data_IF_586015846443
#
_entry.id   IF_586015846443
#
_cell.length_a   1.000
_cell.length_b   1.000
_cell.length_c   1.000
_cell.angle_alpha   90.00
_cell.angle_beta   90.00
_cell.angle_gamma   90.00
#
_symmetry.space_group_name_H-M   'P 1'
#
loop_
_entity.id
_entity.type
_entity.pdbx_description
1 polymer ?
#
# COMPACT_ATOMS: atom_id res chain seq x y z
N UNK A 1 -71.51 56.01 63.99
CA UNK A 1 -70.73 56.09 62.40
C UNK A 1 -69.81 54.96 62.16
N UNK A 2 -70.22 53.79 62.40
CA UNK A 2 -69.30 52.88 62.12
C UNK A 2 -69.45 51.54 61.52
N UNK A 3 -70.23 51.36 60.09
CA UNK A 3 -70.12 50.75 58.83
C UNK A 3 -69.66 50.80 57.55
N UNK A 4 -69.12 52.24 57.14
CA UNK A 4 -68.80 53.16 55.73
C UNK A 4 -67.22 52.47 56.18
N UNK A 5 -66.44 53.25 57.01
CA UNK A 5 -65.40 52.20 57.31
C UNK A 5 -64.85 51.01 57.34
N UNK A 6 -65.78 50.03 57.62
CA UNK A 6 -65.35 48.81 57.33
C UNK A 6 -65.19 48.47 55.86
N UNK A 7 -66.21 49.54 55.01
CA UNK A 7 -66.47 49.05 53.54
C UNK A 7 -65.13 49.49 52.64
N UNK A 8 -64.88 50.47 53.14
CA UNK A 8 -63.18 51.17 52.79
C UNK A 8 -62.55 50.34 52.82
N UNK A 9 -62.45 49.64 54.29
CA UNK A 9 -61.39 48.86 54.41
C UNK A 9 -61.01 47.33 54.01
N UNK A 10 -62.03 46.69 53.79
CA UNK A 10 -62.61 45.63 52.84
C UNK A 10 -62.70 45.76 51.47
N UNK A 11 -63.00 47.00 50.52
CA UNK A 11 -62.45 47.29 49.01
C UNK A 11 -60.69 47.35 48.93
N UNK A 12 -60.50 48.14 50.15
CA UNK A 12 -58.90 48.19 50.11
C UNK A 12 -58.14 47.09 50.49
N UNK A 13 -58.59 45.61 51.57
CA UNK A 13 -58.13 44.71 51.10
C UNK A 13 -58.28 43.96 49.84
N UNK A 14 -59.73 43.80 49.46
CA UNK A 14 -59.84 43.24 47.96
C UNK A 14 -58.99 44.05 46.60
N UNK A 15 -58.68 45.21 46.53
CA UNK A 15 -57.78 45.74 45.84
C UNK A 15 -56.38 45.74 45.72
N UNK A 16 -55.65 45.55 47.01
CA UNK A 16 -54.58 45.00 47.52
C UNK A 16 -54.19 43.72 47.22
N UNK A 17 -55.28 42.55 47.21
CA UNK A 17 -55.25 41.22 47.04
C UNK A 17 -55.62 40.92 45.62
N UNK A 18 -55.95 41.81 44.74
CA UNK A 18 -55.92 41.52 42.98
C UNK A 18 -54.69 42.23 42.69
N UNK A 19 -54.24 43.11 42.97
CA UNK A 19 -52.60 43.49 42.86
C UNK A 19 -51.82 42.68 43.38
N UNK A 20 -51.72 41.92 44.34
CA UNK A 20 -51.22 40.59 44.62
C UNK A 20 -50.81 39.61 43.76
N UNK A 21 -52.29 39.20 43.69
CA UNK A 21 -52.27 37.59 42.45
C UNK A 21 -52.05 38.38 41.53
N UNK A 22 -52.24 39.64 41.05
CA UNK A 22 -51.69 39.76 39.57
C UNK A 22 -50.02 39.83 39.49
N UNK A 23 -49.53 40.41 40.48
CA UNK A 23 -48.20 40.30 40.72
C UNK A 23 -47.32 38.77 41.15
N UNK A 24 -48.46 38.09 40.93
CA UNK A 24 -47.53 36.27 41.91
C UNK A 24 -48.04 35.94 40.03
N UNK A 25 -49.12 36.06 39.51
CA UNK A 25 -49.71 35.34 38.06
C UNK A 25 -48.52 35.78 36.92
N UNK A 26 -48.21 37.63 37.17
CA UNK A 26 -46.76 37.50 36.04
C UNK A 26 -45.42 37.23 36.55
N UNK A 27 -45.57 37.17 38.01
CA UNK A 27 -43.91 36.77 38.29
C UNK A 27 -43.89 35.52 38.00
N UNK A 28 -44.94 34.41 38.20
CA UNK A 28 -44.76 33.13 37.49
C UNK A 28 -44.47 32.64 36.46
N UNK A 29 -45.39 33.79 35.68
CA UNK A 29 -45.39 33.43 34.10
C UNK A 29 -44.14 33.93 33.55
N UNK A 30 -43.01 34.74 34.21
CA UNK A 30 -41.92 35.55 33.68
C UNK A 30 -40.76 34.49 34.05
N UNK A 31 -41.25 33.70 35.30
CA UNK A 31 -40.05 32.44 35.25
C UNK A 31 -40.67 31.22 34.74
N UNK A 32 -42.00 31.02 34.68
CA UNK A 32 -41.71 29.50 33.64
C UNK A 32 -41.21 30.32 32.08
N UNK A 33 -41.83 31.37 31.71
CA UNK A 33 -40.81 31.60 30.70
C UNK A 33 -39.32 32.00 30.72
N UNK A 34 -38.71 32.03 31.97
CA UNK A 34 -37.65 31.82 32.06
C UNK A 34 -36.76 31.01 31.62
N UNK A 35 -37.41 29.65 32.46
CA UNK A 35 -37.43 28.58 32.63
C UNK A 35 -37.23 27.26 31.63
N UNK A 36 -38.42 27.79 30.80
CA UNK A 36 -38.73 27.57 29.50
C UNK A 36 -37.63 27.85 28.07
N UNK A 37 -36.74 29.33 28.57
CA UNK A 37 -35.77 29.61 27.59
C UNK A 37 -34.65 29.06 27.99
N UNK A 38 -34.41 28.79 29.51
CA UNK A 38 -32.61 28.24 29.72
C UNK A 38 -32.83 26.26 29.14
N UNK A 39 -34.02 25.77 29.91
CA UNK A 39 -34.37 24.21 28.91
C UNK A 39 -34.23 24.43 27.45
N UNK A 40 -34.81 25.00 26.81
CA UNK A 40 -34.55 25.61 25.11
C UNK A 40 -32.81 25.81 24.69
N UNK A 41 -32.03 26.78 25.51
CA UNK A 41 -30.81 27.26 25.35
C UNK A 41 -30.36 25.56 25.69
N UNK A 42 -30.53 25.20 26.51
CA UNK A 42 -29.68 23.64 27.59
C UNK A 42 -29.87 22.57 26.12
N UNK A 43 -31.01 22.44 25.73
CA UNK A 43 -31.08 21.57 24.66
C UNK A 43 -30.07 22.23 22.91
N UNK A 44 -30.32 23.26 22.42
CA UNK A 44 -29.50 23.94 21.75
C UNK A 44 -28.11 23.26 21.63
N UNK A 45 -27.71 23.63 22.90
CA UNK A 45 -26.01 23.17 23.56
C UNK A 45 -25.94 21.33 22.95
N UNK A 46 -26.77 20.84 23.75
CA UNK A 46 -26.88 19.33 23.68
C UNK A 46 -26.95 19.03 22.12
N UNK A 47 -28.10 19.66 21.40
CA UNK A 47 -27.92 18.82 19.89
C UNK A 47 -26.91 19.53 18.90
N UNK A 48 -25.88 20.71 19.66
CA UNK A 48 -25.07 21.05 19.21
C UNK A 48 -23.51 20.12 19.23
N UNK A 49 -23.55 20.00 20.45
CA UNK A 49 -22.58 18.65 20.74
C UNK A 49 -22.91 17.35 20.39
N UNK A 50 -24.28 16.69 19.80
CA UNK A 50 -24.12 15.20 19.17
C UNK A 50 -23.96 15.94 17.64
N UNK A 51 -24.30 16.69 16.80
CA UNK A 51 -24.04 17.22 15.67
C UNK A 51 -22.44 17.26 15.50
N UNK A 52 -21.92 17.44 16.56
CA UNK A 52 -20.66 17.53 16.44
C UNK A 52 -19.83 16.66 16.54
N UNK A 53 -19.97 15.79 17.25
CA UNK A 53 -19.70 14.34 17.62
C UNK A 53 -20.14 13.53 16.47
N UNK A 54 -20.91 13.63 15.91
CA UNK A 54 -21.22 12.73 14.47
C UNK A 54 -20.71 13.15 13.47
N UNK A 55 -20.01 14.51 13.03
CA UNK A 55 -19.33 15.34 12.20
C UNK A 55 -17.97 14.56 12.24
N UNK A 56 -17.29 14.54 14.06
CA UNK A 56 -15.75 13.70 14.06
C UNK A 56 -15.98 12.26 13.57
N UNK A 57 -16.80 11.89 14.18
CA UNK A 57 -16.96 10.04 13.69
C UNK A 57 -17.18 10.00 11.88
N UNK A 58 -17.75 10.94 11.47
CA UNK A 58 -17.82 10.63 9.73
C UNK A 58 -17.00 10.90 9.44
N UNK A 59 -16.15 11.75 9.89
CA UNK A 59 -14.62 12.36 9.03
C UNK A 59 -13.41 11.08 9.14
N UNK A 60 -13.68 10.72 10.73
CA UNK A 60 -12.78 9.16 11.33
C UNK A 60 -12.73 8.28 10.03
N UNK A 61 -14.08 7.84 9.75
CA UNK A 61 -14.95 6.95 9.23
C UNK A 61 -14.35 6.90 7.56
N UNK A 62 -14.69 7.80 6.92
CA UNK A 62 -13.89 8.26 5.82
C UNK A 62 -12.50 8.48 5.61
N UNK A 63 -11.43 8.88 6.93
CA UNK A 63 -10.29 8.62 6.60
C UNK A 63 -10.00 7.06 6.69
N UNK A 64 -10.20 6.35 7.45
CA UNK A 64 -10.22 5.17 7.84
C UNK A 64 -10.55 3.96 6.56
N UNK A 65 -11.31 4.54 5.81
CA UNK A 65 -11.97 3.92 4.48
C UNK A 65 -11.20 4.04 3.43
N UNK A 66 -10.79 5.61 3.35
CA UNK A 66 -9.55 6.02 2.58
C UNK A 66 -8.59 5.04 2.29
N UNK A 67 -8.19 4.81 3.96
CA UNK A 67 -6.88 4.52 4.51
C UNK A 67 -6.98 2.87 3.75
N UNK A 68 -8.04 2.20 3.72
CA UNK A 68 -7.96 0.97 3.54
C UNK A 68 -8.38 0.76 1.97
N UNK A 69 -8.76 1.89 1.63
CA UNK A 69 -8.52 1.43 -0.21
C UNK A 69 -7.22 2.09 -0.54
N UNK A 70 -6.66 2.90 0.11
CA UNK A 70 -4.81 2.74 -0.46
C UNK A 70 -4.52 1.00 0.20
N UNK A 71 -4.52 1.02 0.58
CA UNK A 71 -3.87 -0.70 1.31
C UNK A 71 -4.28 -1.42 0.31
N UNK A 72 -5.30 -2.09 -0.10
CA UNK A 72 -6.18 -2.78 -1.03
C UNK A 72 -5.16 -2.44 -2.38
N UNK A 73 -5.01 -1.06 -2.96
CA UNK A 73 -4.29 -0.55 -3.92
C UNK A 73 -2.43 -0.57 -3.76
N UNK A 74 -2.27 -0.83 -2.42
CA UNK A 74 -0.77 -1.17 -2.54
C UNK A 74 -0.43 -2.32 -2.57
N UNK A 75 -1.30 -3.63 -2.41
CA UNK A 75 -1.63 -4.67 -2.49
C UNK A 75 -1.40 -5.31 -3.60
N UNK A 76 -2.48 -4.47 -4.59
CA UNK A 76 -2.60 -5.06 -5.83
C UNK A 76 -1.63 -4.60 -7.01
N UNK A 77 -0.77 -3.55 -6.86
CA UNK A 77 0.08 -2.71 -6.92
C UNK A 77 1.49 -3.15 -6.78
N UNK A 78 1.74 -4.05 -5.70
CA UNK A 78 2.59 -4.76 -5.79
C UNK A 78 2.77 -5.95 -6.07
N UNK A 79 1.24 -6.90 -5.97
CA UNK A 79 1.77 -7.99 -6.68
C UNK A 79 1.47 -7.93 -8.69
N UNK A 80 0.91 -6.84 -8.94
CA UNK A 80 1.53 -6.85 -10.45
C UNK A 80 2.78 -6.75 -10.79
N UNK A 81 3.84 -5.85 -10.26
CA UNK A 81 4.96 -5.55 -9.60
C UNK A 81 5.59 -7.17 -9.80
N UNK A 82 5.14 -7.36 -8.72
CA UNK A 82 5.94 -9.07 -8.19
C UNK A 82 6.23 -9.72 -9.93
N UNK A 83 4.77 -10.15 -10.54
CA UNK A 83 3.82 -10.59 -11.40
C UNK A 83 4.99 -10.59 -12.86
N UNK A 84 5.18 -8.93 -13.15
CA UNK A 84 6.17 -8.31 -14.36
C UNK A 84 7.57 -8.40 -14.23
N UNK A 85 7.96 -8.87 -12.54
CA UNK A 85 9.51 -8.50 -12.45
C UNK A 85 9.96 -10.53 -12.47
N UNK A 86 9.07 -11.49 -12.12
CA UNK A 86 9.48 -12.46 -12.94
C UNK A 86 9.20 -13.12 -14.14
N UNK A 87 7.95 -12.25 -14.67
CA UNK A 87 8.19 -12.66 -16.51
C UNK A 87 9.26 -11.68 -16.72
N UNK A 88 10.31 -11.03 -16.07
CA UNK A 88 10.99 -10.27 -16.81
C UNK A 88 12.42 -11.38 -16.64
N UNK A 89 12.28 -11.59 -15.36
CA UNK A 89 13.42 -12.68 -15.08
C UNK A 89 13.37 -13.46 -15.46
N UNK A 90 12.52 -14.44 -16.01
CA UNK A 90 12.72 -15.85 -16.60
C UNK A 90 12.71 -15.26 -18.76
N UNK A 91 12.44 -14.09 -18.90
CA UNK A 91 12.58 -13.95 -20.40
C UNK A 91 14.31 -13.44 -20.25
N UNK A 92 14.66 -12.62 -19.24
CA UNK A 92 16.20 -12.69 -19.22
C UNK A 92 16.85 -13.98 -19.09
N UNK A 93 16.08 -14.66 -18.33
CA UNK A 93 17.36 -15.95 -18.18
C UNK A 93 17.03 -16.93 -19.28
N UNK A 94 15.93 -17.21 -20.36
CA UNK A 94 15.83 -17.51 -21.28
C UNK A 94 16.39 -17.08 -22.79
N UNK A 95 16.83 -15.83 -22.91
CA UNK A 95 17.68 -15.00 -23.46
C UNK A 95 19.14 -15.67 -23.21
N UNK A 96 19.56 -15.10 -22.31
CA UNK A 96 21.03 -15.87 -21.84
C UNK A 96 21.19 -17.07 -22.26
N UNK A 97 20.04 -18.21 -21.85
CA UNK A 97 20.12 -19.71 -21.89
C UNK A 97 20.82 -19.88 -23.81
N UNK A 98 19.30 -19.24 -24.88
CA UNK A 98 20.09 -18.91 -25.92
C UNK A 98 21.26 -18.73 -26.10
N UNK A 99 22.14 -17.60 -25.76
CA UNK A 99 23.08 -16.98 -26.36
C UNK A 99 24.38 -18.52 -25.66
N UNK A 100 23.89 -18.74 -24.73
CA UNK A 100 25.11 -19.70 -24.02
C UNK A 100 24.88 -20.82 -24.75
N UNK A 101 23.68 -21.32 -25.76
CA UNK A 101 23.54 -22.38 -26.40
C UNK A 101 24.06 -22.44 -27.85
N UNK A 102 24.21 -21.22 -28.51
CA UNK A 102 24.99 -20.26 -29.10
C UNK A 102 26.89 -20.58 -28.84
N UNK A 103 26.88 -20.22 -27.83
CA UNK A 103 28.20 -20.67 -27.28
C UNK A 103 29.07 -22.59 -27.30
N UNK A 104 28.09 -22.48 -27.00
CA UNK A 104 27.33 -23.58 -26.63
C UNK A 104 28.44 -24.80 -27.79
N UNK A 105 27.44 -24.52 -29.27
CA UNK A 105 27.89 -25.16 -30.54
C UNK A 105 29.35 -24.59 -30.95
N UNK A 106 29.74 -23.31 -30.51
CA UNK A 106 31.32 -23.06 -31.01
C UNK A 106 32.40 -23.95 -30.30
N UNK A 107 32.12 -24.13 -29.29
CA UNK A 107 32.78 -25.08 -28.73
C UNK A 107 33.19 -26.51 -28.76
N UNK A 108 31.78 -26.91 -28.97
CA UNK A 108 31.60 -28.45 -29.60
C UNK A 108 32.36 -28.57 -31.17
N UNK A 109 31.76 -27.36 -31.59
CA UNK A 109 32.64 -27.38 -33.18
C UNK A 109 34.24 -27.37 -32.98
N UNK A 110 34.92 -26.68 -31.48
CA UNK A 110 36.04 -26.14 -31.75
C UNK A 110 36.66 -27.77 -31.24
N UNK A 111 36.13 -28.57 -30.35
CA UNK A 111 36.09 -29.67 -29.54
C UNK A 111 36.46 -30.59 -30.96
N UNK A 112 35.42 -30.29 -31.81
CA UNK A 112 35.20 -31.71 -32.81
C UNK A 112 36.03 -31.61 -34.04
N UNK A 113 36.89 -30.48 -34.27
CA UNK A 113 38.12 -30.51 -34.87
C UNK A 113 39.30 -30.40 -34.15
N UNK A 114 39.51 -30.12 -33.34
CA UNK A 114 40.97 -30.41 -32.25
C UNK A 114 41.03 -31.93 -32.19
N UNK A 115 39.66 -32.47 -31.64
CA UNK A 115 39.70 -33.69 -30.99
C UNK A 115 39.02 -34.96 -32.13
N UNK A 116 37.57 -35.09 -31.95
CA UNK A 116 37.20 -36.11 -32.75
C UNK A 116 37.72 -36.19 -33.82
N UNK A 117 37.91 -35.40 -34.93
CA UNK A 117 38.64 -35.88 -36.16
C UNK A 117 39.46 -36.39 -35.97
N UNK A 118 41.12 -35.47 -35.35
CA UNK A 118 41.83 -36.42 -35.32
C UNK A 118 41.87 -37.60 -34.45
N UNK A 119 41.19 -38.06 -33.26
CA UNK A 119 40.89 -39.24 -32.64
C UNK A 119 40.30 -40.30 -33.86
N UNK A 120 39.45 -40.16 -34.51
CA UNK A 120 38.55 -40.73 -35.48
C UNK A 120 39.31 -41.08 -37.04
N UNK A 121 40.87 -39.68 -37.49
CA UNK A 121 41.58 -40.23 -38.15
C UNK A 121 43.02 -41.25 -37.82
N UNK A 122 42.88 -41.64 -36.70
CA UNK A 122 43.91 -41.94 -35.81
C UNK A 122 43.58 -43.67 -35.71
N UNK A 123 42.15 -43.70 -35.29
CA UNK A 123 41.57 -44.83 -35.31
C UNK A 123 41.69 -45.71 -37.03
N UNK A 124 40.99 -45.03 -37.44
CA UNK A 124 40.98 -45.35 -39.54
C UNK A 124 42.67 -45.49 -39.38
N UNK A 125 43.97 -44.78 -39.15
CA UNK A 125 44.71 -45.50 -39.99
C UNK A 125 45.36 -46.70 -38.45
N UNK A 126 44.91 -46.88 -37.46
CA UNK A 126 44.69 -48.35 -36.82
C UNK A 126 44.09 -49.24 -37.19
N UNK A 127 42.88 -49.11 -38.37
CA UNK A 127 42.29 -49.93 -39.01
C UNK A 127 43.45 -51.04 -40.17
N UNK A 128 44.18 -50.23 -40.49
CA UNK A 128 45.30 -50.69 -41.79
C UNK A 128 46.11 -51.02 -41.31
N UNK A 129 45.79 -52.66 -42.39
CA UNK A 129 46.54 -53.91 -41.95
C UNK A 129 48.45 -53.82 -41.88
N UNK A 130 48.77 -52.50 -42.88
CA UNK A 130 50.28 -52.26 -42.80
C UNK A 130 50.93 -51.73 -41.70
N UNK A 131 50.43 -51.21 -40.81
CA UNK A 131 51.35 -50.99 -39.52
C UNK A 131 52.23 -51.82 -38.76
N UNK A 132 53.50 -51.36 -38.58
CA UNK A 132 54.18 -52.01 -37.47
C UNK A 132 53.80 -51.95 -36.11
N UNK A 133 54.12 -52.89 -35.22
CA UNK A 133 53.65 -53.22 -33.90
C UNK A 133 54.19 -51.70 -33.16
N UNK A 134 55.42 -51.18 -33.47
CA UNK A 134 56.15 -50.14 -32.73
C UNK A 134 55.29 -48.89 -33.35
N UNK A 135 54.88 -48.63 -34.47
CA UNK A 135 53.93 -47.39 -34.96
C UNK A 135 52.28 -47.90 -34.28
N UNK A 136 51.75 -48.88 -34.25
CA UNK A 136 50.63 -49.35 -33.63
C UNK A 136 50.21 -48.91 -32.04
N UNK A 137 51.16 -49.05 -31.41
CA UNK A 137 51.58 -49.27 -29.87
C UNK A 137 52.18 -47.65 -29.92
N UNK A 138 52.72 -46.59 -30.84
CA UNK A 138 52.62 -45.37 -30.39
C UNK A 138 51.20 -45.01 -30.58
N UNK A 139 50.74 -44.99 -31.77
CA UNK A 139 49.37 -44.58 -32.06
C UNK A 139 47.96 -44.93 -31.21
N UNK A 140 48.19 -46.34 -30.54
CA UNK A 140 47.26 -46.68 -29.87
C UNK A 140 47.57 -45.66 -28.13
N UNK A 141 48.95 -45.18 -27.64
CA UNK A 141 49.19 -44.27 -26.92
C UNK A 141 48.18 -42.92 -27.19
N UNK A 142 48.77 -42.78 -28.01
CA UNK A 142 47.83 -41.33 -28.76
C UNK A 142 46.66 -41.31 -28.80
N UNK A 143 46.33 -42.45 -29.14
CA UNK A 143 44.62 -42.23 -29.15
C UNK A 143 44.01 -42.02 -27.73
N UNK A 144 44.75 -42.75 -26.48
CA UNK A 144 44.36 -42.74 -25.27
C UNK A 144 44.59 -41.48 -24.67
N UNK A 145 45.65 -40.76 -25.36
CA UNK A 145 46.19 -39.15 -24.21
C UNK A 145 44.87 -38.20 -24.96
N UNK A 146 44.53 -38.38 -26.33
CA UNK A 146 43.47 -37.51 -27.35
C UNK A 146 42.35 -37.86 -26.38
N UNK A 147 41.65 -39.16 -26.07
CA UNK A 147 40.26 -39.43 -25.76
C UNK A 147 40.15 -38.67 -24.25
N UNK A 148 41.57 -38.96 -23.59
CA UNK A 148 41.59 -38.39 -22.27
C UNK A 148 41.41 -37.19 -22.12
N UNK A 149 42.25 -36.11 -23.10
CA UNK A 149 42.26 -34.62 -22.75
C UNK A 149 40.53 -34.12 -23.41
N UNK A 150 39.89 -35.06 -24.26
CA UNK A 150 39.18 -34.72 -24.85
C UNK A 150 37.83 -34.32 -23.80
N UNK A 151 37.52 -35.39 -23.03
CA UNK A 151 36.49 -35.85 -21.85
C UNK A 151 36.81 -34.63 -21.27
N UNK A 152 38.16 -34.29 -20.85
CA UNK A 152 38.46 -33.25 -19.59
C UNK A 152 38.33 -31.65 -20.45
N UNK A 153 38.30 -31.71 -21.64
CA UNK A 153 38.35 -30.59 -22.18
C UNK A 153 36.49 -29.94 -21.93
N UNK A 154 36.03 -31.42 -22.28
CA UNK A 154 34.35 -30.90 -22.55
C UNK A 154 33.67 -31.06 -21.14
N UNK A 155 34.40 -31.28 -19.97
CA UNK A 155 33.77 -31.48 -18.74
C UNK A 155 33.80 -29.81 -18.25
N UNK A 156 35.09 -29.71 -18.45
CA UNK A 156 35.69 -27.93 -17.88
C UNK A 156 34.98 -27.57 -19.05
N UNK A 157 34.63 -27.34 -20.06
CA UNK A 157 33.77 -26.29 -20.99
C UNK A 157 32.25 -26.39 -20.73
N UNK A 158 31.91 -27.58 -20.12
CA UNK A 158 30.01 -27.52 -19.64
C UNK A 158 30.29 -27.08 -18.01
N UNK A 159 31.37 -27.40 -17.58
CA UNK A 159 31.26 -26.45 -15.82
C UNK A 159 31.26 -25.14 -15.99
N UNK A 160 32.05 -24.63 -17.01
CA UNK A 160 32.18 -23.06 -17.49
C UNK A 160 30.46 -22.42 -17.61
N UNK A 161 30.40 -23.31 -18.61
CA UNK A 161 28.91 -22.85 -19.13
C UNK A 161 27.69 -22.97 -18.04
N UNK A 162 28.01 -23.79 -17.20
CA UNK A 162 27.02 -23.96 -15.69
C UNK A 162 27.63 -22.61 -15.26
N UNK A 163 28.52 -22.31 -14.65
CA UNK A 163 29.27 -21.49 -13.69
C UNK A 163 28.39 -19.86 -14.10
N UNK A 164 28.56 -19.83 -15.82
CA UNK A 164 28.10 -18.49 -16.52
C UNK A 164 26.94 -18.54 -16.04
N UNK A 165 25.96 -19.31 -16.28
CA UNK A 165 24.57 -19.39 -16.52
C UNK A 165 24.02 -19.06 -14.57
N UNK A 166 25.04 -19.65 -13.72
CA UNK A 166 24.36 -19.65 -12.25
C UNK A 166 24.76 -18.28 -11.90
N UNK A 167 25.70 -17.55 -12.51
CA UNK A 167 26.46 -15.98 -11.92
C UNK A 167 25.48 -15.38 -12.81
N UNK A 168 24.94 -15.35 -13.79
CA UNK A 168 23.62 -14.68 -14.25
C UNK A 168 22.69 -14.56 -13.62
N UNK A 169 21.91 -15.96 -13.56
CA UNK A 169 20.58 -16.05 -12.58
C UNK A 169 20.65 -15.28 -11.08
N UNK A 170 21.74 -15.38 -10.25
CA UNK A 170 22.07 -14.89 -9.72
C UNK A 170 22.28 -13.13 -9.60
N UNK A 171 22.92 -12.51 -10.64
CA UNK A 171 22.79 -10.89 -10.72
C UNK A 171 21.52 -10.76 -11.16
N UNK A 172 20.89 -11.47 -11.84
CA UNK A 172 19.73 -11.11 -12.37
C UNK A 172 18.51 -11.07 -11.27
N UNK A 173 18.73 -11.88 -10.21
CA UNK A 173 17.73 -12.06 -9.23
C UNK A 173 18.46 -10.70 -7.93
N UNK A 174 19.82 -10.67 -8.34
CA UNK A 174 19.65 -8.85 -7.01
C UNK A 174 19.32 -7.88 -7.86
N UNK A 175 19.54 -7.77 -9.20
CA UNK A 175 18.48 -6.70 -9.96
C UNK A 175 17.36 -6.85 -9.67
N UNK A 176 16.42 -7.96 -10.22
CA UNK A 176 15.15 -7.89 -9.92
C UNK A 176 14.64 -7.51 -8.36
N UNK A 177 15.08 -7.78 -7.25
CA UNK A 177 15.62 -7.22 -6.19
C UNK A 177 15.08 -6.31 -6.07
N UNK A 178 16.24 -5.42 -6.58
CA UNK A 178 17.15 -3.51 -5.92
C UNK A 178 15.86 -3.49 -6.98
N UNK A 179 15.04 -3.40 -7.70
CA UNK A 179 13.79 -2.96 -8.68
C UNK A 179 12.49 -3.08 -7.25
N UNK A 180 12.18 -4.12 -7.38
CA UNK A 180 11.20 -4.27 -6.39
C UNK A 180 11.12 -3.68 -4.87
N UNK A 181 12.76 -3.38 -4.14
CA UNK A 181 12.26 -2.15 -3.39
C UNK A 181 12.42 -1.36 -3.55
N UNK A 182 13.33 -0.73 -5.07
CA UNK A 182 12.72 0.92 -5.42
C UNK A 182 11.39 1.09 -5.30
N UNK A 183 10.84 0.36 -6.29
CA UNK A 183 9.30 0.34 -6.73
C UNK A 183 8.22 0.21 -5.53
N UNK A 184 8.84 -0.14 -4.00
CA UNK A 184 8.20 -0.24 -2.81
C UNK A 184 8.22 0.71 -2.61
N UNK A 185 9.27 1.27 -2.20
CA UNK A 185 9.99 2.84 -1.36
C UNK A 185 9.15 3.49 -2.19
N UNK A 186 8.89 4.29 -3.68
CA UNK A 186 8.48 5.01 -4.23
C UNK A 186 6.90 5.17 -4.13
N UNK A 187 6.21 3.77 -4.33
CA UNK A 187 5.22 3.34 -3.83
C UNK A 187 4.63 3.84 -2.73
N UNK A 188 5.05 3.13 -1.81
CA UNK A 188 4.89 3.84 0.05
C UNK A 188 5.02 5.17 -0.08
N UNK A 189 6.26 6.11 -0.87
CA UNK A 189 6.12 7.63 -1.05
C UNK A 189 4.45 8.13 -1.25
N UNK A 190 4.23 7.47 -2.64
CA UNK A 190 3.29 7.99 -3.65
C UNK A 190 1.87 8.12 -2.50
N UNK A 191 1.23 6.96 -1.78
CA UNK A 191 0.22 6.44 -1.05
C UNK A 191 -0.14 7.54 -0.50
N UNK A 192 1.16 7.44 0.78
CA UNK A 192 1.91 8.73 2.04
C UNK A 192 1.59 9.90 1.71
N UNK A 193 1.67 10.40 0.13
CA UNK A 193 0.59 11.54 -0.46
C UNK A 193 -0.41 11.62 -0.39
N UNK A 194 -0.66 10.88 -1.21
CA UNK A 194 -2.26 10.67 -0.85
C UNK A 194 -3.18 10.43 -0.14
N UNK A 195 -2.80 10.11 0.88
CA UNK A 195 -3.52 9.61 2.31
C UNK A 195 -3.42 11.19 2.97
N UNK A 196 -2.06 12.07 3.21
CA UNK A 196 -2.23 12.95 3.36
C UNK A 196 -2.83 14.00 3.27
N UNK A 197 -2.74 14.62 1.73
CA UNK A 197 -3.77 15.49 0.92
C UNK A 197 -5.09 14.73 1.02
N UNK A 198 -5.92 13.59 1.53
CA UNK A 198 -7.02 13.63 1.37
C UNK A 198 -7.26 14.13 3.24
N UNK A 199 -6.29 13.92 3.66
CA UNK A 199 -6.79 14.10 5.02
C UNK A 199 -6.80 15.93 5.35
N UNK A 200 -5.51 16.56 5.02
CA UNK A 200 -5.80 17.94 4.96
C UNK A 200 -7.05 18.50 4.15
N UNK A 201 -7.73 18.09 2.88
CA UNK A 201 -8.84 18.44 2.24
C UNK A 201 -9.79 18.16 3.34
N UNK A 202 -10.15 17.11 4.39
CA UNK A 202 -11.28 16.57 4.66
C UNK A 202 -10.66 17.49 5.94
N UNK A 203 -10.38 17.65 6.75
CA UNK A 203 -9.31 19.01 8.00
C UNK A 203 -10.18 20.46 7.79
N UNK A 204 -9.82 20.70 6.16
CA UNK A 204 -10.30 22.33 5.93
C UNK A 204 -12.12 22.26 5.57
N UNK A 205 -12.27 20.86 5.32
CA UNK A 205 -14.40 20.76 4.87
C UNK A 205 -14.72 20.53 6.44
N UNK A 206 -13.78 19.61 7.56
CA UNK A 206 -14.49 19.50 8.89
C UNK A 206 -14.37 20.99 9.73
N UNK A 207 -13.59 21.83 9.40
CA UNK A 207 -13.39 23.32 9.89
C UNK A 207 -14.69 24.06 9.34
N UNK A 208 -14.41 24.01 8.52
CA UNK A 208 -15.95 24.39 7.95
C UNK A 208 -17.05 24.51 8.07
N UNK A 209 -17.60 23.07 8.01
CA UNK A 209 -18.99 22.48 8.95
C UNK A 209 -18.97 22.70 10.37
N UNK A 210 -17.81 22.69 11.29
CA UNK A 210 -17.42 23.19 12.49
C UNK A 210 -17.82 24.48 12.75
N UNK A 211 -17.45 25.43 12.17
CA UNK A 211 -17.85 27.40 11.88
C UNK A 211 -19.18 27.42 12.02
N UNK A 212 -19.97 26.32 10.82
CA UNK A 212 -21.65 26.88 10.43
C UNK A 212 -21.97 26.22 11.35
N UNK A 213 -21.84 24.90 11.93
CA UNK A 213 -22.76 24.30 13.03
C UNK A 213 -22.36 25.48 14.75
N UNK A 214 -21.17 26.27 14.95
CA UNK A 214 -21.21 26.70 15.89
C UNK A 214 -21.88 27.94 15.47
N UNK A 215 -21.97 28.95 14.37
CA UNK A 215 -22.35 29.81 14.36
C UNK A 215 -24.11 29.20 13.84
N UNK A 216 -24.91 28.58 13.77
CA UNK A 216 -25.96 28.05 13.86
C UNK A 216 -26.91 27.68 14.45
N UNK A 217 -26.08 27.31 15.89
CA UNK A 217 -25.72 26.95 17.21
C UNK A 217 -26.08 28.61 18.14
N UNK A 218 -25.41 29.74 18.10
CA UNK A 218 -25.21 31.06 18.01
C UNK A 218 -26.63 31.44 17.86
N UNK A 219 -27.13 31.48 17.06
CA UNK A 219 -28.46 32.05 15.98
C UNK A 219 -28.99 31.54 16.53
N UNK A 220 -29.87 29.89 16.81
CA UNK A 220 -30.66 29.29 17.37
C UNK A 220 -31.14 30.35 18.89
N UNK A 221 -29.63 29.99 20.13
CA UNK A 221 -29.71 30.64 20.70
C UNK A 221 -30.23 32.48 21.09
N UNK A 222 -29.80 32.69 20.02
CA UNK A 222 -30.40 34.47 20.05
C UNK A 222 -31.61 34.55 19.74
N UNK A 223 -32.00 33.82 18.93
CA UNK A 223 -33.75 34.14 18.23
C UNK A 223 -34.54 34.07 19.44
N UNK A 224 -34.59 33.87 20.86
CA UNK A 224 -35.59 33.69 21.64
C UNK A 224 -34.94 34.30 23.28
N UNK A 225 -33.45 34.92 23.04
CA UNK A 225 -33.38 36.35 24.01
C UNK A 225 -34.17 37.20 23.80
#
# INVERSE_FOLDING_TARGET
MGKKWLIIVLLGIISVSAVLVRNYYSASAEYEAQQQKADYTKQVYQDYAAELQNLVQDYEQQLEQYYQTLMVQAERDWEEQLAASEAEFTANVEAYLVELEAESAELVEKLRQRYEIPILNAELKLAIVSLSEVERTKLENQLKEMRAEYAVMRAEYEQELNQKLQAYQQAEEVRQKEKLSAFEEANAEKLSKMYEQYRQRLEVELKAKQQKLESDMRRAAAVRE
#
